data_IF_871923829441
#
_entry.id   IF_871923829441
#
_cell.length_a   1.000
_cell.length_b   1.000
_cell.length_c   1.000
_cell.angle_alpha   90.00
_cell.angle_beta   90.00
_cell.angle_gamma   90.00
#
_symmetry.space_group_name_H-M   'P 1'
#
loop_
_entity.id
_entity.type
_entity.pdbx_description
1 polymer ?
#
# COMPACT_ATOMS: atom_id res chain seq x y z
N UNK A 1 1.11 -20.74 -25.10
CA UNK A 1 1.95 -19.81 -24.02
C UNK A 1 1.25 -20.37 -22.47
N UNK A 2 1.80 -20.82 -21.73
CA UNK A 2 1.72 -21.17 -20.55
C UNK A 2 2.12 -19.68 -19.35
N UNK A 3 0.92 -19.17 -19.33
CA UNK A 3 0.54 -17.85 -18.27
C UNK A 3 0.73 -18.25 -16.85
N UNK A 4 1.72 -18.02 -15.73
CA UNK A 4 1.82 -18.09 -14.72
C UNK A 4 2.00 -17.64 -13.61
N UNK A 5 1.62 -16.19 -14.08
CA UNK A 5 1.33 -14.91 -13.10
C UNK A 5 0.72 -13.48 -13.81
N UNK A 6 0.21 -13.13 -13.55
CA UNK A 6 -0.52 -11.76 -13.84
C UNK A 6 -0.14 -10.52 -13.04
N UNK A 7 0.46 -9.58 -13.10
CA UNK A 7 0.99 -8.68 -12.34
C UNK A 7 0.44 -7.92 -12.61
N UNK A 8 -0.84 -6.90 -12.02
CA UNK A 8 -1.22 -5.75 -12.05
C UNK A 8 -1.19 -4.76 -11.03
N UNK A 9 -0.74 -3.49 -11.55
CA UNK A 9 -1.12 -2.27 -10.54
C UNK A 9 -2.71 -1.46 -10.85
N UNK A 10 -2.80 -1.31 -9.74
CA UNK A 10 -3.62 -0.65 -8.86
C UNK A 10 -4.69 0.21 -9.81
N UNK A 11 -3.88 1.61 -9.71
CA UNK A 11 -4.71 2.55 -10.25
C UNK A 11 -4.49 2.93 -11.09
N UNK A 12 -5.60 3.43 -12.35
CA UNK A 12 -5.67 3.71 -13.81
C UNK A 12 -5.31 1.78 -14.65
N UNK A 13 -5.32 0.84 -14.01
CA UNK A 13 -4.74 -0.23 -14.64
C UNK A 13 -6.15 -1.56 -13.63
N UNK A 14 -6.28 -1.77 -12.72
CA UNK A 14 -7.10 -2.67 -12.13
C UNK A 14 -8.41 -1.83 -11.58
N UNK A 15 -8.23 -0.92 -11.43
CA UNK A 15 -9.89 0.23 -10.76
C UNK A 15 -10.13 0.92 -11.75
N UNK A 16 -11.11 1.57 -12.49
CA UNK A 16 -11.86 1.99 -13.62
C UNK A 16 -11.96 3.62 -13.24
N UNK A 17 -11.87 4.69 -13.70
CA UNK A 17 -12.68 5.85 -13.01
C UNK A 17 -13.68 6.14 -12.03
N UNK A 18 -14.35 5.48 -11.80
CA UNK A 18 -14.83 5.23 -10.46
C UNK A 18 -14.44 4.48 -9.07
N UNK A 19 -12.63 4.16 -9.32
CA UNK A 19 -12.28 3.69 -8.32
C UNK A 19 -12.51 2.07 -7.69
N UNK A 20 -13.30 1.59 -8.98
CA UNK A 20 -13.86 0.05 -8.52
C UNK A 20 -13.49 -0.78 -9.55
N UNK A 21 -13.34 -2.18 -9.52
CA UNK A 21 -13.26 -3.46 -10.45
C UNK A 21 -14.08 -3.39 -11.07
N UNK A 22 -14.34 -3.55 -11.92
CA UNK A 22 -15.28 -3.93 -12.86
C UNK A 22 -15.87 -5.03 -12.89
N UNK A 23 -17.20 -5.77 -13.11
CA UNK A 23 -17.33 -7.23 -12.58
C UNK A 23 -16.81 -8.10 -13.86
N UNK A 24 -16.90 -7.55 -14.83
CA UNK A 24 -15.86 -8.22 -15.84
C UNK A 24 -14.47 -7.89 -15.90
N UNK A 25 -13.75 -7.54 -15.28
CA UNK A 25 -12.27 -7.51 -14.64
C UNK A 25 -12.08 -8.83 -13.54
N UNK A 26 -12.99 -8.30 -12.24
CA UNK A 26 -12.99 -9.12 -11.40
C UNK A 26 -13.67 -10.45 -12.13
N UNK A 27 -14.22 -11.07 -12.30
CA UNK A 27 -14.37 -12.60 -13.11
C UNK A 27 -13.39 -12.79 -14.04
N UNK A 28 -13.07 -12.19 -14.66
CA UNK A 28 -11.45 -12.76 -15.60
C UNK A 28 -10.28 -13.20 -14.78
N UNK A 29 -10.23 -12.33 -13.55
CA UNK A 29 -8.93 -12.25 -12.58
C UNK A 29 -9.29 -13.86 -12.18
N UNK A 30 -10.70 -13.37 -11.21
CA UNK A 30 -11.09 -14.49 -10.30
C UNK A 30 -10.69 -16.38 -11.50
N UNK A 31 -11.05 -15.92 -12.56
CA UNK A 31 -11.02 -17.84 -13.30
C UNK A 31 -9.31 -17.72 -13.56
N UNK A 32 -8.77 -17.00 -14.11
CA UNK A 32 -7.70 -16.99 -14.23
C UNK A 32 -6.47 -17.50 -12.97
N UNK A 33 -7.31 -16.65 -11.75
CA UNK A 33 -6.71 -17.46 -10.60
C UNK A 33 -6.89 -19.12 -10.50
N UNK A 34 -8.38 -19.35 -10.58
CA UNK A 34 -8.95 -20.75 -10.40
C UNK A 34 -8.09 -21.97 -11.50
N UNK A 35 -7.57 -21.42 -12.78
CA UNK A 35 -6.80 -21.98 -13.83
C UNK A 35 -5.43 -22.11 -12.99
N UNK A 36 -4.95 -21.65 -11.95
CA UNK A 36 -3.71 -21.69 -11.32
C UNK A 36 -2.49 -20.68 -11.82
N UNK A 37 -3.44 -19.22 -12.46
CA UNK A 37 -2.10 -18.14 -12.48
C UNK A 37 -2.38 -17.34 -11.38
N UNK A 38 -1.05 -17.25 -10.72
CA UNK A 38 -0.90 -16.07 -9.78
C UNK A 38 -1.08 -14.76 -9.81
N UNK A 39 -2.01 -14.47 -8.93
CA UNK A 39 -1.79 -12.41 -9.30
C UNK A 39 -1.14 -11.91 -8.18
N UNK A 40 -0.96 -11.03 -8.67
CA UNK A 40 0.06 -10.23 -7.85
C UNK A 40 -0.40 -8.78 -8.20
N UNK A 41 -0.92 -8.27 -6.82
CA UNK A 41 -1.18 -6.31 -7.23
C UNK A 41 0.21 -6.02 -6.52
N UNK A 42 0.71 -4.41 -7.26
CA UNK A 42 2.18 -3.77 -6.86
C UNK A 42 1.24 -2.46 -7.15
N UNK A 43 1.73 -1.60 -6.33
CA UNK A 43 1.34 -0.70 -6.16
C UNK A 43 2.34 0.65 -5.18
N UNK A 44 2.46 1.32 -5.31
CA UNK A 44 2.45 2.55 -4.75
C UNK A 44 1.75 2.70 -2.69
N UNK A 45 0.70 2.31 -2.99
CA UNK A 45 0.28 2.58 -1.69
C UNK A 45 0.86 1.59 -0.81
N UNK A 46 0.36 1.59 0.61
CA UNK A 46 0.56 1.09 1.82
C UNK A 46 -0.50 -0.05 1.69
N UNK A 47 0.23 -1.25 2.59
CA UNK A 47 -0.84 -2.43 2.63
C UNK A 47 -2.15 -2.23 3.04
N UNK A 48 -2.26 -1.86 4.25
CA UNK A 48 -3.96 -1.38 4.37
C UNK A 48 -4.99 -0.83 3.52
N UNK A 49 -4.59 0.26 2.43
CA UNK A 49 -4.65 0.30 1.44
C UNK A 49 -5.26 -0.90 0.39
N UNK A 50 -4.56 -2.03 0.47
CA UNK A 50 -4.50 -2.92 -0.62
C UNK A 50 -5.10 -4.08 -0.42
N UNK A 51 -5.55 -4.10 1.08
CA UNK A 51 -6.51 -5.50 1.62
C UNK A 51 -8.23 -5.58 0.78
N UNK A 52 -8.54 -4.27 0.96
CA UNK A 52 -10.19 -4.70 0.47
C UNK A 52 -9.95 -5.27 -1.03
N UNK A 53 -8.91 -4.86 -2.17
CA UNK A 53 -9.25 -5.63 -3.18
C UNK A 53 -8.57 -6.99 -3.21
N UNK A 54 -7.38 -7.34 -2.41
CA UNK A 54 -7.47 -8.45 -2.66
C UNK A 54 -8.46 -9.19 -1.79
N UNK A 55 -8.71 -9.04 -0.97
CA UNK A 55 -9.81 -9.70 -0.17
C UNK A 55 -11.28 -9.93 -1.55
N UNK A 56 -11.72 -9.09 -2.23
CA UNK A 56 -12.43 -8.97 -3.43
C UNK A 56 -12.13 -9.80 -4.53
N UNK A 57 -10.77 -9.82 -5.08
CA UNK A 57 -10.27 -11.04 -5.90
C UNK A 57 -10.16 -12.07 -4.91
N UNK A 58 -10.49 -12.56 -3.84
CA UNK A 58 -10.13 -13.92 -3.30
C UNK A 58 -8.61 -14.07 -3.07
N UNK A 59 -8.17 -13.33 -3.00
CA UNK A 59 -6.40 -13.50 -3.35
C UNK A 59 -5.31 -14.46 -2.75
N UNK A 60 -6.15 -14.73 -0.77
CA UNK A 60 -6.21 -15.67 0.15
C UNK A 60 -6.36 -17.17 0.05
N UNK A 61 -6.86 -17.52 -0.90
CA UNK A 61 -7.24 -18.60 -1.07
C UNK A 61 -6.77 -19.32 -2.41
N UNK A 62 -5.78 -18.16 -3.32
CA UNK A 62 -5.30 -18.36 -4.68
C UNK A 62 -3.66 -18.25 -4.21
N UNK A 63 -3.10 -17.90 -3.42
CA UNK A 63 -2.04 -17.39 -3.04
C UNK A 63 -1.34 -16.19 -3.65
N UNK A 64 -2.00 -15.56 -3.86
CA UNK A 64 -1.72 -14.40 -4.59
C UNK A 64 -0.89 -13.64 -3.54
N UNK A 65 -0.01 -12.43 -4.40
CA UNK A 65 1.07 -11.72 -3.47
C UNK A 65 0.43 -10.04 -3.71
N UNK A 66 0.91 -9.05 -2.55
CA UNK A 66 0.77 -7.68 -2.67
C UNK A 66 1.99 -7.02 -2.43
N UNK A 67 2.48 -5.92 -3.47
CA UNK A 67 4.02 -5.38 -3.47
C UNK A 67 3.35 -3.90 -3.22
N UNK A 68 3.48 -4.09 -2.04
CA UNK A 68 3.33 -2.53 -1.29
C UNK A 68 4.33 -1.24 -1.27
N UNK A 69 3.78 -0.08 -1.32
CA UNK A 69 5.32 0.97 -0.79
C UNK A 69 6.30 1.29 -2.10
N UNK A 70 5.50 0.83 -3.06
CA UNK A 70 6.48 0.71 -4.52
C UNK A 70 7.33 -0.56 -4.60
N UNK A 71 7.17 -1.44 -3.79
CA UNK A 71 7.79 -2.48 -3.77
C UNK A 71 8.77 -2.53 -2.62
N UNK A 72 8.80 -2.10 -1.50
CA UNK A 72 9.10 -1.84 -0.47
C UNK A 72 8.60 -3.22 0.14
N UNK A 73 7.44 -3.71 -0.08
CA UNK A 73 6.89 -4.61 1.00
C UNK A 73 6.17 -5.73 0.54
N UNK A 74 6.42 -7.11 0.09
CA UNK A 74 5.82 -8.13 -0.17
C UNK A 74 5.01 -9.07 0.33
N UNK A 75 4.18 -9.05 0.43
CA UNK A 75 3.32 -9.70 1.90
C UNK A 75 2.33 -10.91 0.79
N UNK A 76 2.34 -12.38 1.40
CA UNK A 76 1.70 -13.17 0.81
C UNK A 76 0.29 -13.13 1.61
N UNK A 77 -0.49 -13.46 0.71
CA UNK A 77 -2.15 -13.22 0.84
C UNK A 77 -2.93 -14.58 2.07
N UNK A 78 -2.32 -15.44 1.96
CA UNK A 78 -2.95 -16.73 2.11
C UNK A 78 -2.85 -16.40 3.79
N UNK A 79 -1.12 -16.29 4.42
CA UNK A 79 -0.88 -15.66 5.88
C UNK A 79 -0.90 -14.62 6.31
N UNK A 80 -1.15 -13.70 5.11
CA UNK A 80 -0.59 -12.53 5.81
C UNK A 80 0.93 -12.06 6.30
N UNK A 81 1.67 -12.87 5.89
CA UNK A 81 3.10 -13.25 5.91
C UNK A 81 4.24 -11.85 5.13
N UNK A 82 4.38 -11.29 5.53
CA UNK A 82 5.77 -10.27 5.29
C UNK A 82 6.55 -11.30 4.72
N UNK A 83 6.81 -11.30 3.70
CA UNK A 83 8.45 -12.24 2.55
C UNK A 83 9.02 -11.54 2.71
N UNK A 84 9.10 -10.23 2.11
CA UNK A 84 10.06 -8.94 2.17
C UNK A 84 9.47 -7.84 3.01
N UNK A 85 10.72 -6.93 3.39
CA UNK A 85 10.52 -5.62 3.73
C UNK A 85 12.13 -5.22 3.86
N UNK A 86 12.23 -3.75 2.54
CA UNK A 86 13.08 -2.72 2.20
C UNK A 86 12.79 -1.62 2.74
N UNK A 87 12.83 -1.28 4.16
CA UNK A 87 12.25 0.08 4.88
C UNK A 87 14.50 0.62 4.55
N UNK A 88 13.91 2.17 4.75
CA UNK A 88 15.12 3.35 5.64
C UNK A 88 15.16 2.82 6.65
N UNK A 89 16.81 2.80 7.22
CA UNK A 89 17.70 2.98 8.55
C UNK A 89 16.53 4.15 9.51
N UNK A 90 16.59 4.18 10.58
CA UNK A 90 16.20 4.75 11.74
C UNK A 90 17.04 6.31 11.62
N UNK A 91 18.28 5.93 11.48
CA UNK A 91 19.18 6.87 11.27
C UNK A 91 19.22 7.82 9.87
N UNK A 92 19.00 7.41 8.72
CA UNK A 92 18.62 7.82 7.51
C UNK A 92 16.94 8.21 7.66
N UNK A 93 16.10 7.86 8.10
CA UNK A 93 14.84 8.51 8.44
C UNK A 93 14.73 9.62 9.22
N UNK A 94 15.98 9.94 10.48
CA UNK A 94 16.13 11.13 11.06
C UNK A 94 16.72 11.93 10.43
N UNK A 95 17.50 11.62 9.60
CA UNK A 95 18.35 12.61 8.93
C UNK A 95 17.82 13.20 7.86
N UNK A 96 16.94 12.70 7.13
CA UNK A 96 15.73 12.90 5.95
C UNK A 96 14.88 13.97 6.38
N UNK A 97 14.76 13.72 7.59
CA UNK A 97 13.08 14.40 8.16
C UNK A 97 13.73 16.09 8.19
N UNK A 98 15.32 16.11 9.32
CA UNK A 98 16.00 16.79 9.64
C UNK A 98 16.17 18.04 8.18
N UNK A 99 16.42 17.43 7.39
CA UNK A 99 17.24 17.94 6.23
C UNK A 99 15.59 18.55 5.34
N UNK A 100 14.57 17.69 5.60
CA UNK A 100 13.18 18.79 4.79
C UNK A 100 12.82 19.70 5.60
N UNK A 101 13.22 19.74 7.04
CA UNK A 101 12.91 21.20 7.76
C UNK A 101 13.39 22.49 6.99
N UNK A 102 14.12 22.17 5.77
CA UNK A 102 14.55 23.73 5.34
C UNK A 102 13.61 23.75 4.44
N UNK A 103 12.59 23.28 4.03
CA UNK A 103 11.85 23.35 2.71
C UNK A 103 10.52 23.97 3.02
N UNK A 104 9.54 24.28 2.58
CA UNK A 104 8.33 24.62 3.05
C UNK A 104 7.38 23.15 2.05
N UNK A 105 7.60 21.99 2.96
CA UNK A 105 6.89 20.60 2.62
C UNK A 105 6.16 20.04 3.83
N UNK A 106 4.97 19.18 4.14
CA UNK A 106 4.37 18.81 4.46
C UNK A 106 5.12 16.83 4.52
N UNK A 107 6.17 16.56 5.40
CA UNK A 107 6.34 14.93 5.11
C UNK A 107 5.25 14.23 5.91
N UNK A 108 5.27 13.33 5.45
CA UNK A 108 4.04 12.34 5.73
C UNK A 108 4.35 10.93 6.12
N UNK A 109 4.38 9.98 7.16
CA UNK A 109 5.24 8.84 7.55
C UNK A 109 3.96 8.00 7.74
N UNK A 110 3.99 6.79 6.68
CA UNK A 110 3.05 5.89 7.40
C UNK A 110 3.45 4.78 7.61
N UNK A 111 2.84 4.36 8.89
CA UNK A 111 3.67 2.85 10.03
C UNK A 111 2.09 2.59 10.56
N UNK A 112 1.93 0.98 10.26
CA UNK A 112 1.07 -0.02 10.33
C UNK A 112 -0.04 0.48 9.87
N UNK A 113 -1.19 0.88 10.79
CA UNK A 113 -3.06 1.75 10.82
C UNK A 113 -2.78 3.16 10.42
N UNK A 114 -1.28 3.55 11.01
CA UNK A 114 -1.28 5.01 11.23
C UNK A 114 -0.94 6.03 10.29
N UNK A 115 -1.11 7.17 10.12
CA UNK A 115 -0.20 8.07 8.91
C UNK A 115 0.29 9.21 10.37
N UNK A 116 1.68 9.64 9.99
CA UNK A 116 1.92 10.61 10.81
C UNK A 116 2.66 11.93 10.37
N UNK A 117 1.90 12.74 10.90
CA UNK A 117 2.19 14.31 10.25
C UNK A 117 2.54 15.48 11.21
N UNK A 118 3.27 16.38 10.96
CA UNK A 118 3.18 17.64 11.58
C UNK A 118 2.39 18.57 12.15
N UNK A 119 0.75 18.30 11.46
CA UNK A 119 0.03 19.21 11.75
C UNK A 119 -1.72 18.73 11.01
N UNK A 120 -2.38 17.82 11.81
CA UNK A 120 -3.42 17.48 11.11
C UNK A 120 -4.03 18.31 10.20
N UNK A 121 -4.63 19.57 10.55
CA UNK A 121 -5.04 20.62 10.13
C UNK A 121 -4.73 21.27 8.56
N UNK A 122 -3.51 21.06 8.31
CA UNK A 122 -2.74 21.19 6.96
C UNK A 122 -2.48 20.47 6.08
N UNK A 123 -2.68 19.31 6.77
CA UNK A 123 -3.28 18.13 5.75
C UNK A 123 -4.34 17.97 4.68
N UNK A 124 -4.41 18.53 3.55
CA UNK A 124 -6.08 18.98 2.68
C UNK A 124 -6.03 17.44 2.57
N UNK A 125 -5.83 16.06 3.81
CA UNK A 125 -6.38 15.18 3.54
C UNK A 125 -7.74 15.20 4.12
N UNK A 126 -8.75 15.46 3.21
CA UNK A 126 -10.28 15.35 3.59
C UNK A 126 -10.90 13.79 4.42
N UNK A 127 -10.30 12.75 3.93
CA UNK A 127 -10.40 11.19 4.30
C UNK A 127 -8.47 10.86 4.68
N UNK A 128 -8.63 9.94 5.71
CA UNK A 128 -7.56 9.32 5.76
C UNK A 128 -6.96 8.23 3.89
N UNK A 129 -5.76 8.19 3.35
CA UNK A 129 -5.95 7.62 2.26
C UNK A 129 -6.41 6.32 2.82
N UNK A 130 -7.31 5.32 1.69
CA UNK A 130 -7.89 4.43 1.90
C UNK A 130 -7.10 3.28 2.30
N UNK A 131 -8.07 2.59 3.87
CA UNK A 131 -7.18 1.82 4.64
C UNK A 131 -6.21 2.10 5.82
N UNK A 132 -5.89 3.39 5.84
CA UNK A 132 -5.58 4.12 7.26
C UNK A 132 -6.33 4.47 7.77
N UNK A 133 -6.22 4.22 8.79
CA UNK A 133 -7.47 4.41 10.00
C UNK A 133 -7.13 5.98 10.83
N UNK A 134 -6.30 5.86 10.96
CA UNK A 134 -6.02 7.11 12.24
C UNK A 134 -4.69 7.64 11.49
N UNK A 135 -4.99 8.79 11.47
CA UNK A 135 -4.02 10.10 11.81
C UNK A 135 -3.60 10.59 12.88
N UNK A 136 -2.29 10.69 13.16
CA UNK A 136 -1.66 11.36 14.30
C UNK A 136 -0.90 12.14 14.23
N UNK A 137 -0.82 13.47 15.03
CA UNK A 137 -0.32 14.53 14.45
C UNK A 137 1.35 14.48 15.14
N UNK A 138 2.20 14.19 14.54
CA UNK A 138 3.64 14.16 15.19
C UNK A 138 3.94 15.45 15.23
N UNK A 139 4.68 15.96 17.18
CA UNK A 139 5.63 17.32 17.30
C UNK A 139 6.76 16.32 16.79
N UNK A 140 7.31 16.79 16.01
CA UNK A 140 9.15 16.61 15.85
C UNK A 140 9.88 17.51 17.28
N UNK A 141 9.65 16.26 17.95
CA UNK A 141 10.93 16.46 19.69
C UNK A 141 12.26 16.05 18.90
N UNK A 142 13.26 16.57 18.84
CA UNK A 142 14.29 16.25 18.82
C UNK A 142 14.74 15.71 19.65
N UNK A 143 15.00 14.18 19.70
CA UNK A 143 15.41 13.46 20.38
C UNK A 143 14.49 11.95 20.84
N UNK A 144 13.75 11.93 19.66
CA UNK A 144 12.83 10.92 20.34
C UNK A 144 12.20 10.09 18.85
N UNK A 145 13.37 9.41 18.92
CA UNK A 145 13.43 8.07 17.80
C UNK A 145 14.40 7.16 18.14
#
# INVERSE_FOLDING_TARGET
MDLKAIVLDIDGTLLNDQKVITPRTRESLLRAQEAGVKLVLASGRPLPAMLKFSKELKMEHYHGLLLSNNGACVTYCATDEMLFSQSISEEIGAALLTHLEQFEVKPMIAHKDYMYVNNVYDCMITAPPHGLRNIIEYESRSGDF
#
